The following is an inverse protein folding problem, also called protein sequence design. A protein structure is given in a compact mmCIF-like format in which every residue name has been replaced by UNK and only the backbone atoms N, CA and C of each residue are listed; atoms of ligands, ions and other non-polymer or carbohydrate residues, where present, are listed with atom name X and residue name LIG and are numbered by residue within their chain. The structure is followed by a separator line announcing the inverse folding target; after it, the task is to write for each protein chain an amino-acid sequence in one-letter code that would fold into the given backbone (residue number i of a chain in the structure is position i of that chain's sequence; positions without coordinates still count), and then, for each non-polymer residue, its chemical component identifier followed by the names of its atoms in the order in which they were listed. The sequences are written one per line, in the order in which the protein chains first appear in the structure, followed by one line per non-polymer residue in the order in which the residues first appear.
data_IF_064000881932
#
_entry.id   IF_064000881932
#
_cell.length_a   1.000
_cell.length_b   1.000
_cell.length_c   1.000
_cell.angle_alpha   90.00
_cell.angle_beta   90.00
_cell.angle_gamma   90.00
#
_symmetry.space_group_name_H-M   'P 1'
#
loop_
_entity.id
_entity.type
_entity.pdbx_description
1 polymer ?
2 non-polymer ?
3 water ?
#
# COMPACT_ATOMS: atom_id res chain seq x y z
N UNK A 1 18.76 16.63 -3.60
CA UNK A 1 18.92 15.60 -2.53
C UNK A 1 17.53 15.19 -2.08
N UNK A 2 17.43 14.49 -0.94
CA UNK A 2 16.13 14.06 -0.44
C UNK A 2 15.83 14.64 0.94
N UNK A 3 16.86 15.13 1.61
CA UNK A 3 16.71 15.68 2.96
C UNK A 3 15.71 16.83 3.08
N UNK A 4 15.69 17.75 2.11
CA UNK A 4 14.75 18.85 2.19
C UNK A 4 13.34 18.39 1.87
N UNK A 5 13.21 17.40 0.98
CA UNK A 5 11.89 16.88 0.65
C UNK A 5 11.34 16.20 1.90
N UNK A 6 12.20 15.45 2.59
CA UNK A 6 11.80 14.78 3.82
C UNK A 6 11.48 15.83 4.87
N UNK A 7 12.26 16.91 4.88
CA UNK A 7 12.06 17.99 5.83
C UNK A 7 10.66 18.56 5.79
N UNK A 8 10.10 18.75 4.60
CA UNK A 8 8.74 19.28 4.49
C UNK A 8 7.75 18.29 5.10
N UNK A 9 7.98 17.00 4.84
CA UNK A 9 7.11 15.96 5.36
C UNK A 9 7.19 15.95 6.89
N UNK A 10 8.40 16.10 7.41
CA UNK A 10 8.61 16.11 8.87
C UNK A 10 7.83 17.24 9.53
N UNK A 11 7.91 18.43 8.94
CA UNK A 11 7.22 19.58 9.49
C UNK A 11 5.71 19.41 9.42
N UNK A 12 5.22 18.97 8.26
CA UNK A 12 3.79 18.74 8.06
C UNK A 12 3.27 17.71 9.06
N UNK A 13 4.03 16.63 9.25
CA UNK A 13 3.62 15.58 10.17
C UNK A 13 3.59 16.03 11.63
N UNK A 14 4.61 16.77 12.07
CA UNK A 14 4.66 17.25 13.45
C UNK A 14 3.46 18.15 13.75
N UNK A 15 3.15 19.03 12.81
CA UNK A 15 2.02 19.94 12.96
C UNK A 15 0.70 19.16 12.93
N UNK A 16 0.60 18.22 11.98
CA UNK A 16 -0.60 17.39 11.87
C UNK A 16 -0.90 16.63 13.17
N UNK A 17 0.12 16.04 13.77
CA UNK A 17 -0.08 15.28 14.99
C UNK A 17 -0.73 16.12 16.10
N UNK A 18 -0.32 17.38 16.21
CA UNK A 18 -0.88 18.26 17.22
C UNK A 18 -2.28 18.77 16.87
N UNK A 19 -2.64 18.71 15.60
CA UNK A 19 -3.95 19.15 15.15
C UNK A 19 -4.93 17.97 15.17
N UNK A 20 -4.52 16.86 14.57
CA UNK A 20 -5.35 15.65 14.53
C UNK A 20 -5.64 15.13 15.93
N UNK A 21 -4.66 15.22 16.83
CA UNK A 21 -4.85 14.69 18.16
C UNK A 21 -4.75 13.17 18.04
N UNK A 22 -5.81 12.45 18.39
CA UNK A 22 -5.80 11.00 18.29
C UNK A 22 -6.57 10.54 17.05
N UNK A 23 -6.98 11.50 16.21
CA UNK A 23 -7.71 11.20 14.98
C UNK A 23 -6.76 10.76 13.87
N UNK A 24 -7.32 10.14 12.84
CA UNK A 24 -6.55 9.63 11.70
C UNK A 24 -6.95 10.28 10.38
N UNK A 25 -5.96 10.67 9.56
CA UNK A 25 -6.26 11.29 8.26
C UNK A 25 -6.62 10.19 7.25
N UNK A 26 -7.43 10.55 6.26
CA UNK A 26 -7.86 9.60 5.23
C UNK A 26 -7.55 10.21 3.86
N UNK A 27 -8.38 11.16 3.45
CA UNK A 27 -8.19 11.85 2.17
C UNK A 27 -8.68 13.29 2.37
N UNK A 28 -8.26 14.19 1.49
CA UNK A 28 -8.75 15.55 1.58
C UNK A 28 -10.00 15.57 0.70
N UNK A 29 -10.75 16.65 0.74
CA UNK A 29 -11.96 16.74 -0.06
C UNK A 29 -12.20 18.16 -0.55
N UNK A 30 -11.38 18.59 -1.50
CA UNK A 30 -11.52 19.92 -2.06
C UNK A 30 -10.69 21.01 -1.41
N UNK A 31 -9.90 20.67 -0.39
CA UNK A 31 -9.08 21.67 0.27
C UNK A 31 -7.77 21.04 0.73
N UNK A 32 -6.92 21.83 1.39
CA UNK A 32 -5.64 21.34 1.86
C UNK A 32 -5.72 20.74 3.26
N UNK A 33 -6.93 20.34 3.66
CA UNK A 33 -7.14 19.73 4.97
C UNK A 33 -7.62 18.29 4.78
N UNK A 34 -7.16 17.40 5.64
CA UNK A 34 -7.56 16.00 5.59
C UNK A 34 -8.89 15.79 6.28
N UNK A 35 -9.70 14.87 5.75
CA UNK A 35 -10.95 14.52 6.39
C UNK A 35 -10.44 13.47 7.38
N UNK A 36 -10.90 13.54 8.63
CA UNK A 36 -10.41 12.63 9.66
C UNK A 36 -11.45 11.64 10.17
N UNK A 37 -10.98 10.54 10.75
CA UNK A 37 -11.86 9.52 11.31
C UNK A 37 -11.28 8.99 12.63
N UNK A 38 -12.10 8.27 13.40
CA UNK A 38 -11.65 7.72 14.68
C UNK A 38 -11.16 6.29 14.58
N UNK A 39 -10.32 6.03 13.58
CA UNK A 39 -9.76 4.71 13.32
C UNK A 39 -10.86 3.74 12.91
N UNK A 40 -11.55 4.08 11.83
CA UNK A 40 -12.68 3.28 11.36
C UNK A 40 -12.64 2.93 9.88
N UNK A 41 -11.53 3.23 9.19
CA UNK A 41 -11.43 2.95 7.76
C UNK A 41 -10.33 1.93 7.44
N UNK A 42 -9.96 1.81 6.16
CA UNK A 42 -8.93 0.86 5.77
C UNK A 42 -7.55 1.51 5.65
N UNK A 43 -7.52 2.82 5.79
CA UNK A 43 -6.30 3.63 5.63
C UNK A 43 -5.59 4.11 6.89
N UNK A 44 -6.16 3.85 8.05
CA UNK A 44 -5.56 4.34 9.29
C UNK A 44 -4.10 3.96 9.56
N UNK A 45 -3.68 2.79 9.10
CA UNK A 45 -2.31 2.37 9.32
C UNK A 45 -1.26 3.23 8.62
N UNK A 46 -1.64 3.85 7.50
CA UNK A 46 -0.69 4.69 6.77
C UNK A 46 -0.23 5.87 7.62
N UNK A 47 -1.10 6.37 8.49
CA UNK A 47 -0.75 7.48 9.36
C UNK A 47 0.29 6.97 10.36
N UNK A 48 0.05 5.78 10.92
CA UNK A 48 0.99 5.18 11.85
C UNK A 48 2.33 4.98 11.17
N UNK A 49 2.29 4.52 9.92
CA UNK A 49 3.52 4.29 9.17
C UNK A 49 4.34 5.55 8.97
N UNK A 50 3.65 6.65 8.67
CA UNK A 50 4.29 7.93 8.47
C UNK A 50 4.98 8.37 9.76
N UNK A 51 4.29 8.21 10.89
CA UNK A 51 4.85 8.59 12.18
C UNK A 51 6.11 7.78 12.49
N UNK A 52 6.06 6.47 12.22
CA UNK A 52 7.22 5.63 12.48
C UNK A 52 8.39 5.99 11.56
N UNK A 53 8.10 6.28 10.29
CA UNK A 53 9.16 6.65 9.35
C UNK A 53 9.80 7.96 9.81
N UNK A 54 8.99 8.91 10.27
CA UNK A 54 9.51 10.18 10.74
C UNK A 54 10.41 9.95 11.96
N UNK A 55 10.01 9.02 12.83
CA UNK A 55 10.80 8.71 14.02
C UNK A 55 12.14 8.09 13.63
N UNK A 56 12.10 7.14 12.70
CA UNK A 56 13.33 6.48 12.27
C UNK A 56 14.31 7.47 11.65
N UNK A 57 13.78 8.46 10.95
CA UNK A 57 14.63 9.46 10.30
C UNK A 57 15.23 10.46 11.28
N UNK A 58 14.44 10.89 12.25
CA UNK A 58 14.87 11.91 13.21
C UNK A 58 15.30 11.47 14.60
N UNK A 59 14.69 10.41 15.11
CA UNK A 59 15.01 9.97 16.44
C UNK A 59 14.27 10.87 17.42
N UNK A 60 13.40 11.72 16.87
CA UNK A 60 12.61 12.66 17.68
C UNK A 60 11.41 11.92 18.27
N UNK A 61 11.37 11.82 19.60
CA UNK A 61 10.29 11.10 20.26
C UNK A 61 8.88 11.63 20.11
N UNK A 62 8.70 12.86 19.60
CA UNK A 62 7.34 13.35 19.45
C UNK A 62 6.64 12.46 18.42
N UNK A 63 7.40 11.98 17.44
CA UNK A 63 6.83 11.10 16.41
C UNK A 63 6.59 9.70 16.96
N UNK A 64 7.53 9.19 17.75
CA UNK A 64 7.37 7.87 18.32
C UNK A 64 6.16 7.81 19.24
N UNK A 65 6.05 8.80 20.12
CA UNK A 65 4.94 8.82 21.06
C UNK A 65 3.61 8.90 20.35
N UNK A 66 3.55 9.63 19.25
CA UNK A 66 2.32 9.72 18.49
C UNK A 66 2.03 8.34 17.90
N UNK A 67 3.05 7.69 17.36
CA UNK A 67 2.88 6.37 16.77
C UNK A 67 2.40 5.36 17.81
N UNK A 68 2.99 5.41 19.00
CA UNK A 68 2.60 4.50 20.07
C UNK A 68 1.14 4.72 20.45
N UNK A 69 0.70 5.97 20.43
CA UNK A 69 -0.69 6.24 20.76
C UNK A 69 -1.61 5.63 19.71
N UNK A 70 -1.19 5.64 18.43
CA UNK A 70 -2.05 5.03 17.40
C UNK A 70 -2.09 3.52 17.59
N UNK A 71 -0.99 2.93 18.06
CA UNK A 71 -0.96 1.49 18.29
C UNK A 71 -1.95 1.13 19.40
N UNK A 72 -2.07 2.00 20.39
CA UNK A 72 -3.01 1.77 21.48
C UNK A 72 -4.42 1.83 20.92
N UNK A 73 -4.63 2.71 19.94
CA UNK A 73 -5.94 2.83 19.30
C UNK A 73 -6.25 1.55 18.51
N UNK A 74 -5.24 1.00 17.85
CA UNK A 74 -5.44 -0.22 17.07
C UNK A 74 -5.69 -1.44 17.97
N UNK A 75 -5.12 -1.42 19.17
CA UNK A 75 -5.32 -2.52 20.11
C UNK A 75 -6.81 -2.51 20.48
N UNK A 76 -7.34 -1.31 20.70
CA UNK A 76 -8.74 -1.17 21.05
C UNK A 76 -9.66 -1.48 19.87
N UNK A 77 -9.23 -1.11 18.67
CA UNK A 77 -10.02 -1.38 17.48
C UNK A 77 -10.21 -2.89 17.28
N UNK A 78 -9.15 -3.64 17.55
CA UNK A 78 -9.19 -5.09 17.41
C UNK A 78 -10.08 -5.73 18.47
N UNK A 79 -9.96 -5.27 19.71
CA UNK A 79 -10.75 -5.81 20.80
C UNK A 79 -12.25 -5.55 20.62
N UNK A 80 -12.57 -4.47 19.91
CA UNK A 80 -13.96 -4.12 19.64
C UNK A 80 -14.34 -4.63 18.25
N UNK A 81 -13.35 -5.13 17.53
CA UNK A 81 -13.53 -5.64 16.18
C UNK A 81 -14.33 -4.66 15.34
N UNK A 82 -13.89 -3.40 15.32
CA UNK A 82 -14.59 -2.38 14.56
C UNK A 82 -14.08 -2.31 13.13
N UNK A 83 -15.00 -2.59 12.20
CA UNK A 83 -14.72 -2.58 10.77
C UNK A 83 -13.42 -3.29 10.41
N UNK A 84 -13.37 -4.59 10.71
CA UNK A 84 -12.22 -5.41 10.41
C UNK A 84 -12.62 -6.66 9.63
N UNK A 85 -13.82 -6.64 9.05
CA UNK A 85 -14.34 -7.75 8.27
C UNK A 85 -13.94 -7.55 6.80
N UNK A 86 -12.65 -7.36 6.57
CA UNK A 86 -12.12 -7.14 5.23
C UNK A 86 -10.66 -7.57 5.19
N UNK A 87 -10.05 -7.53 4.01
CA UNK A 87 -8.66 -7.97 3.86
C UNK A 87 -7.55 -6.94 4.09
N UNK A 88 -7.90 -5.69 4.37
CA UNK A 88 -6.87 -4.67 4.57
C UNK A 88 -6.28 -4.63 5.98
N UNK A 89 -6.32 -5.76 6.67
CA UNK A 89 -5.77 -5.87 8.02
C UNK A 89 -4.27 -5.60 7.98
N UNK A 90 -3.63 -5.96 6.87
CA UNK A 90 -2.20 -5.74 6.74
C UNK A 90 -1.86 -4.25 6.70
N UNK A 91 -2.58 -3.51 5.86
CA UNK A 91 -2.33 -2.07 5.77
C UNK A 91 -2.49 -1.44 7.15
N UNK A 92 -3.50 -1.90 7.88
CA UNK A 92 -3.80 -1.38 9.20
C UNK A 92 -2.81 -1.75 10.30
N UNK A 93 -2.42 -3.02 10.36
CA UNK A 93 -1.53 -3.49 11.41
C UNK A 93 -0.04 -3.66 11.10
N UNK A 94 0.33 -3.85 9.84
CA UNK A 94 1.75 -3.98 9.52
C UNK A 94 2.44 -2.64 9.75
N UNK A 95 1.75 -1.56 9.39
CA UNK A 95 2.33 -0.22 9.50
C UNK A 95 2.22 0.42 10.89
N UNK A 96 1.53 -0.25 11.81
CA UNK A 96 1.37 0.27 13.15
C UNK A 96 2.02 -0.63 14.19
N UNK A 97 1.38 -1.77 14.46
CA UNK A 97 1.87 -2.75 15.42
C UNK A 97 3.14 -3.45 14.98
N UNK A 98 3.13 -4.04 13.78
CA UNK A 98 4.33 -4.73 13.33
C UNK A 98 5.47 -3.73 13.22
N UNK A 99 5.16 -2.51 12.78
CA UNK A 99 6.17 -1.47 12.63
C UNK A 99 6.86 -1.21 13.98
N UNK A 100 6.10 -1.14 15.05
CA UNK A 100 6.71 -0.88 16.36
C UNK A 100 7.64 -2.03 16.73
N UNK A 101 7.27 -3.25 16.36
CA UNK A 101 8.10 -4.42 16.65
C UNK A 101 9.41 -4.31 15.87
N UNK A 102 9.31 -3.91 14.61
CA UNK A 102 10.49 -3.77 13.76
C UNK A 102 11.39 -2.64 14.26
N UNK A 103 10.78 -1.54 14.69
CA UNK A 103 11.55 -0.39 15.18
C UNK A 103 12.19 -0.56 16.55
N UNK A 104 11.45 -1.06 17.53
CA UNK A 104 12.01 -1.20 18.86
C UNK A 104 11.74 -2.51 19.58
N UNK A 105 11.31 -3.52 18.84
CA UNK A 105 11.04 -4.84 19.41
C UNK A 105 10.10 -4.87 20.61
N UNK A 106 9.03 -4.07 20.55
CA UNK A 106 8.07 -4.04 21.63
C UNK A 106 7.26 -5.33 21.57
N UNK A 107 7.32 -6.14 22.62
CA UNK A 107 6.62 -7.41 22.63
C UNK A 107 5.10 -7.31 22.57
N UNK A 108 4.53 -6.28 23.19
CA UNK A 108 3.07 -6.12 23.16
C UNK A 108 2.62 -5.77 21.74
N UNK A 109 3.46 -5.05 21.02
CA UNK A 109 3.13 -4.66 19.63
C UNK A 109 3.16 -5.93 18.78
N UNK A 110 4.16 -6.78 19.02
CA UNK A 110 4.30 -8.03 18.28
C UNK A 110 3.05 -8.90 18.48
N UNK A 111 2.57 -8.97 19.72
CA UNK A 111 1.38 -9.74 20.03
C UNK A 111 0.18 -9.19 19.27
N UNK A 112 0.05 -7.87 19.25
CA UNK A 112 -1.06 -7.23 18.54
C UNK A 112 -1.01 -7.56 17.04
N UNK A 113 0.18 -7.50 16.47
CA UNK A 113 0.35 -7.79 15.05
C UNK A 113 -0.04 -9.25 14.78
N UNK A 114 0.38 -10.16 15.66
CA UNK A 114 0.04 -11.56 15.50
C UNK A 114 -1.46 -11.77 15.68
N UNK A 115 -2.07 -11.06 16.63
CA UNK A 115 -3.50 -11.19 16.83
C UNK A 115 -4.22 -10.71 15.57
N UNK A 116 -3.66 -9.67 14.95
CA UNK A 116 -4.23 -9.12 13.72
C UNK A 116 -4.11 -10.11 12.56
N UNK A 117 -2.94 -10.76 12.45
CA UNK A 117 -2.71 -11.73 11.39
C UNK A 117 -3.76 -12.84 11.52
N UNK A 118 -4.06 -13.18 12.77
CA UNK A 118 -5.05 -14.21 13.08
C UNK A 118 -6.39 -13.78 12.51
N UNK A 119 -6.73 -12.51 12.68
CA UNK A 119 -7.99 -11.97 12.17
C UNK A 119 -8.02 -11.99 10.65
N UNK A 120 -6.90 -11.68 10.01
CA UNK A 120 -6.85 -11.68 8.55
C UNK A 120 -7.03 -13.11 8.03
N UNK A 121 -6.49 -14.09 8.76
CA UNK A 121 -6.63 -15.48 8.36
C UNK A 121 -8.10 -15.91 8.32
N UNK A 122 -8.95 -15.19 9.05
CA UNK A 122 -10.37 -15.50 9.09
C UNK A 122 -11.05 -15.14 7.77
N UNK A 123 -10.34 -14.45 6.88
CA UNK A 123 -10.88 -14.06 5.59
C UNK A 123 -10.62 -15.13 4.52
N UNK A 124 -9.81 -16.13 4.85
CA UNK A 124 -9.49 -17.20 3.92
C UNK A 124 -10.70 -18.10 3.71
N UNK A 125 -10.98 -18.42 2.44
CA UNK A 125 -12.10 -19.29 2.09
C UNK A 125 -11.53 -20.57 1.48
N UNK A 126 -11.38 -21.59 2.31
CA UNK A 126 -10.83 -22.87 1.88
C UNK A 126 -11.47 -23.43 0.62
N UNK A 127 -12.79 -23.31 0.50
CA UNK A 127 -13.50 -23.84 -0.66
C UNK A 127 -13.16 -23.13 -1.97
N UNK A 128 -12.80 -21.85 -1.89
CA UNK A 128 -12.46 -21.07 -3.08
C UNK A 128 -10.97 -20.83 -3.24
N UNK A 129 -10.20 -21.13 -2.20
CA UNK A 129 -8.75 -20.94 -2.25
C UNK A 129 -8.32 -19.48 -2.38
N UNK A 130 -9.09 -18.59 -1.74
CA UNK A 130 -8.78 -17.16 -1.80
C UNK A 130 -9.09 -16.47 -0.48
N UNK A 131 -8.57 -15.26 -0.34
CA UNK A 131 -8.83 -14.43 0.83
C UNK A 131 -9.92 -13.48 0.33
N UNK A 132 -11.07 -13.49 0.99
CA UNK A 132 -12.19 -12.62 0.58
C UNK A 132 -11.86 -11.18 0.95
N UNK A 133 -11.95 -10.29 -0.04
CA UNK A 133 -11.64 -8.87 0.17
C UNK A 133 -12.58 -8.10 1.10
N UNK A 134 -13.87 -8.15 0.82
CA UNK A 134 -14.84 -7.41 1.63
C UNK A 134 -16.15 -8.14 1.84
N UNK A 135 -16.88 -7.70 2.86
CA UNK A 135 -18.17 -8.29 3.17
C UNK A 135 -18.09 -9.52 4.05
N UNK A 136 -19.20 -9.91 4.69
CA UNK A 136 -19.20 -11.08 5.56
C UNK A 136 -19.06 -12.33 4.72
N UNK A 137 -18.62 -13.42 5.34
CA UNK A 137 -18.46 -14.68 4.63
C UNK A 137 -19.80 -15.05 4.00
N UNK A 138 -19.77 -15.60 2.80
CA UNK A 138 -21.00 -15.98 2.14
C UNK A 138 -21.75 -14.83 1.49
N UNK A 139 -21.17 -13.64 1.54
CA UNK A 139 -21.81 -12.47 0.93
C UNK A 139 -22.16 -12.85 -0.51
N UNK A 140 -23.44 -12.75 -0.87
CA UNK A 140 -23.90 -13.10 -2.21
C UNK A 140 -23.15 -12.40 -3.35
N UNK A 141 -22.79 -11.14 -3.15
CA UNK A 141 -22.10 -10.38 -4.18
C UNK A 141 -20.57 -10.41 -4.07
N UNK A 142 -20.05 -10.28 -2.85
CA UNK A 142 -18.61 -10.24 -2.64
C UNK A 142 -18.00 -11.47 -1.96
N UNK A 143 -18.82 -12.50 -1.75
CA UNK A 143 -18.33 -13.70 -1.09
C UNK A 143 -17.11 -14.36 -1.69
N UNK A 144 -16.94 -14.26 -3.00
CA UNK A 144 -15.78 -14.88 -3.63
C UNK A 144 -14.97 -13.90 -4.47
N UNK A 145 -14.96 -12.64 -4.05
CA UNK A 145 -14.24 -11.61 -4.79
C UNK A 145 -12.92 -11.21 -4.14
N UNK A 146 -11.85 -11.15 -4.94
CA UNK A 146 -10.55 -10.74 -4.43
C UNK A 146 -10.21 -9.40 -5.09
N UNK A 147 -9.37 -8.61 -4.44
CA UNK A 147 -8.96 -7.33 -4.99
C UNK A 147 -7.44 -7.30 -4.94
N UNK A 148 -6.82 -6.72 -5.97
CA UNK A 148 -5.37 -6.70 -6.09
C UNK A 148 -4.57 -6.13 -4.91
N UNK A 149 -5.15 -5.23 -4.13
CA UNK A 149 -4.41 -4.68 -3.01
C UNK A 149 -4.19 -5.71 -1.89
N UNK A 150 -4.84 -6.86 -1.99
CA UNK A 150 -4.65 -7.90 -0.98
C UNK A 150 -3.19 -8.35 -0.97
N UNK A 151 -2.50 -8.18 -2.10
CA UNK A 151 -1.09 -8.58 -2.19
C UNK A 151 -0.21 -7.90 -1.13
N UNK A 152 -0.52 -6.65 -0.79
CA UNK A 152 0.27 -5.94 0.21
C UNK A 152 -0.21 -6.23 1.63
N UNK A 153 -1.21 -7.08 1.75
CA UNK A 153 -1.72 -7.46 3.06
C UNK A 153 -1.19 -8.85 3.41
N UNK A 154 -0.65 -9.55 2.41
CA UNK A 154 -0.08 -10.88 2.64
C UNK A 154 1.17 -10.81 3.50
N UNK A 155 1.94 -9.71 3.44
CA UNK A 155 3.15 -9.62 4.27
C UNK A 155 2.85 -9.81 5.76
N UNK A 156 1.70 -9.33 6.22
CA UNK A 156 1.33 -9.50 7.62
C UNK A 156 1.27 -11.00 7.92
N UNK A 157 0.66 -11.76 7.02
CA UNK A 157 0.55 -13.21 7.19
C UNK A 157 1.91 -13.91 7.09
N UNK A 158 2.69 -13.53 6.09
CA UNK A 158 4.01 -14.14 5.90
C UNK A 158 4.91 -13.88 7.09
N UNK A 159 4.85 -12.66 7.61
CA UNK A 159 5.65 -12.29 8.78
C UNK A 159 5.20 -13.11 9.98
N UNK A 160 3.89 -13.26 10.15
CA UNK A 160 3.35 -14.03 11.27
C UNK A 160 3.80 -15.48 11.19
N UNK A 161 3.88 -16.01 9.97
CA UNK A 161 4.32 -17.38 9.81
C UNK A 161 5.76 -17.55 10.24
N UNK A 162 6.60 -16.59 9.89
CA UNK A 162 8.01 -16.65 10.25
C UNK A 162 8.22 -16.42 11.74
N UNK A 163 7.27 -15.75 12.39
CA UNK A 163 7.36 -15.49 13.83
C UNK A 163 6.86 -16.67 14.67
N UNK A 164 5.83 -17.36 14.18
CA UNK A 164 5.23 -18.48 14.88
C UNK A 164 5.70 -19.87 14.45
N UNK A 165 6.16 -19.98 13.21
CA UNK A 165 6.61 -21.27 12.71
C UNK A 165 5.45 -22.08 12.16
N UNK A 166 4.27 -21.48 12.14
CA UNK A 166 3.07 -22.14 11.64
C UNK A 166 3.06 -22.02 10.11
N UNK A 167 3.27 -23.15 9.40
CA UNK A 167 3.30 -23.17 7.94
C UNK A 167 2.01 -22.77 7.23
N UNK A 168 0.91 -22.74 7.97
CA UNK A 168 -0.38 -22.40 7.38
C UNK A 168 -0.41 -20.97 6.85
N UNK A 169 0.30 -20.05 7.49
CA UNK A 169 0.33 -18.67 7.03
C UNK A 169 0.90 -18.55 5.61
N UNK A 170 2.08 -19.12 5.41
CA UNK A 170 2.74 -19.09 4.11
C UNK A 170 1.91 -19.83 3.06
N UNK A 171 1.29 -20.94 3.46
CA UNK A 171 0.47 -21.73 2.53
C UNK A 171 -0.66 -20.88 1.96
N UNK A 172 -1.37 -20.19 2.84
CA UNK A 172 -2.48 -19.34 2.45
C UNK A 172 -2.02 -18.15 1.60
N UNK A 173 -0.96 -17.48 2.03
CA UNK A 173 -0.45 -16.33 1.31
C UNK A 173 0.04 -16.72 -0.08
N UNK A 174 0.77 -17.83 -0.15
CA UNK A 174 1.29 -18.31 -1.42
C UNK A 174 0.17 -18.65 -2.40
N UNK A 175 -0.84 -19.36 -1.90
CA UNK A 175 -1.97 -19.73 -2.74
C UNK A 175 -2.69 -18.50 -3.30
N UNK A 176 -2.93 -17.52 -2.43
CA UNK A 176 -3.61 -16.30 -2.88
C UNK A 176 -2.78 -15.50 -3.88
N UNK A 177 -1.48 -15.40 -3.62
CA UNK A 177 -0.59 -14.67 -4.51
C UNK A 177 -0.55 -15.29 -5.89
N UNK A 178 -0.45 -16.61 -5.93
CA UNK A 178 -0.40 -17.32 -7.21
C UNK A 178 -1.73 -17.21 -7.96
N UNK A 179 -2.83 -17.28 -7.23
CA UNK A 179 -4.14 -17.18 -7.86
C UNK A 179 -4.34 -15.75 -8.38
N UNK A 180 -3.76 -14.77 -7.70
CA UNK A 180 -3.85 -13.38 -8.13
C UNK A 180 -3.06 -13.18 -9.41
N UNK A 181 -1.90 -13.81 -9.49
CA UNK A 181 -1.04 -13.70 -10.66
C UNK A 181 -1.74 -14.27 -11.89
N UNK A 182 -2.39 -15.42 -11.73
CA UNK A 182 -3.07 -16.06 -12.84
C UNK A 182 -4.31 -15.32 -13.33
N UNK A 183 -5.12 -14.81 -12.41
CA UNK A 183 -6.37 -14.15 -12.81
C UNK A 183 -6.48 -12.62 -12.79
N UNK A 184 -5.68 -11.95 -11.96
CA UNK A 184 -5.74 -10.50 -11.92
C UNK A 184 -4.81 -9.85 -12.94
N UNK A 185 -3.72 -10.52 -13.29
CA UNK A 185 -2.78 -9.97 -14.27
C UNK A 185 -3.18 -10.43 -15.67
N UNK A 186 -3.16 -9.50 -16.62
CA UNK A 186 -3.55 -9.79 -17.99
C UNK A 186 -2.39 -10.14 -18.92
N UNK A 187 -2.71 -10.68 -20.08
CA UNK A 187 -1.71 -11.07 -21.05
C UNK A 187 -0.85 -9.97 -21.64
N UNK A 188 -1.30 -8.72 -21.56
CA UNK A 188 -0.50 -7.62 -22.09
C UNK A 188 0.24 -6.92 -20.96
N UNK A 189 0.28 -7.57 -19.80
CA UNK A 189 0.94 -7.07 -18.60
C UNK A 189 0.21 -5.98 -17.83
N UNK A 190 -1.07 -5.77 -18.18
CA UNK A 190 -1.92 -4.82 -17.48
C UNK A 190 -2.59 -5.68 -16.39
N UNK A 191 -3.59 -5.14 -15.70
CA UNK A 191 -4.25 -5.91 -14.66
C UNK A 191 -5.68 -5.50 -14.40
N UNK A 192 -6.46 -6.46 -13.87
CA UNK A 192 -7.84 -6.22 -13.47
C UNK A 192 -7.72 -5.67 -12.06
N UNK A 193 -8.77 -4.98 -11.60
CA UNK A 193 -8.77 -4.44 -10.24
C UNK A 193 -9.21 -5.54 -9.27
N UNK A 194 -10.30 -6.22 -9.61
CA UNK A 194 -10.84 -7.29 -8.77
C UNK A 194 -11.20 -8.50 -9.61
N UNK A 195 -11.43 -9.64 -8.95
CA UNK A 195 -11.79 -10.84 -9.67
C UNK A 195 -12.76 -11.67 -8.83
N UNK A 196 -13.76 -12.25 -9.50
CA UNK A 196 -14.77 -13.06 -8.83
C UNK A 196 -14.60 -14.56 -9.07
N UNK A 197 -14.70 -15.32 -7.99
CA UNK A 197 -14.59 -16.78 -8.04
C UNK A 197 -15.85 -17.37 -7.43
N UNK A 198 -16.18 -18.61 -7.82
CA UNK A 198 -17.34 -19.28 -7.28
C UNK A 198 -16.99 -19.66 -5.84
N UNK A 199 -17.75 -19.15 -4.86
CA UNK A 199 -17.51 -19.42 -3.43
C UNK A 199 -17.48 -20.91 -3.07
N UNK A 200 -18.27 -21.70 -3.79
CA UNK A 200 -18.37 -23.13 -3.52
C UNK A 200 -17.18 -23.98 -3.98
N UNK A 201 -16.55 -23.61 -5.09
CA UNK A 201 -15.45 -24.40 -5.61
C UNK A 201 -14.20 -23.65 -6.05
N UNK A 202 -14.30 -22.32 -6.15
CA UNK A 202 -13.15 -21.54 -6.56
C UNK A 202 -12.98 -21.35 -8.06
N UNK A 203 -13.95 -21.80 -8.85
CA UNK A 203 -13.85 -21.63 -10.29
C UNK A 203 -13.83 -20.14 -10.63
N UNK A 204 -13.04 -19.78 -11.63
CA UNK A 204 -12.94 -18.39 -12.07
C UNK A 204 -14.22 -17.96 -12.76
N UNK A 205 -14.77 -16.82 -12.34
CA UNK A 205 -15.99 -16.30 -12.95
C UNK A 205 -15.71 -15.13 -13.88
N UNK A 206 -15.14 -14.05 -13.33
CA UNK A 206 -14.85 -12.87 -14.14
C UNK A 206 -14.03 -11.83 -13.41
N UNK A 207 -13.41 -10.94 -14.17
CA UNK A 207 -12.62 -9.87 -13.61
C UNK A 207 -13.44 -8.60 -13.76
N UNK A 208 -13.23 -7.62 -12.88
CA UNK A 208 -14.00 -6.41 -13.01
C UNK A 208 -13.62 -5.36 -11.99
N UNK A 209 -14.28 -4.20 -12.05
CA UNK A 209 -13.97 -3.12 -11.12
C UNK A 209 -15.13 -2.15 -10.93
N UNK A 210 -15.09 -1.45 -9.81
CA UNK A 210 -16.09 -0.44 -9.49
C UNK A 210 -15.34 0.89 -9.44
N UNK A 211 -14.02 0.81 -9.56
CA UNK A 211 -13.17 2.00 -9.53
C UNK A 211 -12.51 2.31 -10.87
N UNK A 212 -12.02 1.29 -11.55
CA UNK A 212 -11.39 1.50 -12.85
C UNK A 212 -12.42 1.99 -13.85
N UNK A 213 -11.97 2.66 -14.91
CA UNK A 213 -12.89 3.20 -15.92
C UNK A 213 -13.88 2.13 -16.42
N UNK A 214 -13.37 0.93 -16.70
CA UNK A 214 -14.20 -0.17 -17.15
C UNK A 214 -13.58 -1.46 -16.62
N UNK A 215 -14.35 -2.55 -16.66
CA UNK A 215 -13.86 -3.83 -16.17
C UNK A 215 -12.55 -4.23 -16.84
N UNK A 216 -12.38 -3.82 -18.10
CA UNK A 216 -11.17 -4.17 -18.82
C UNK A 216 -10.12 -3.08 -18.94
N UNK A 217 -10.27 -2.00 -18.19
CA UNK A 217 -9.31 -0.91 -18.25
C UNK A 217 -8.09 -1.20 -17.35
N UNK A 218 -7.26 -0.19 -17.14
CA UNK A 218 -6.09 -0.36 -16.28
C UNK A 218 -6.05 0.78 -15.26
N UNK A 219 -6.70 0.55 -14.13
CA UNK A 219 -6.74 1.52 -13.04
C UNK A 219 -5.30 1.59 -12.53
N UNK A 220 -4.68 2.77 -12.59
CA UNK A 220 -3.28 2.89 -12.21
C UNK A 220 -2.90 2.52 -10.79
N UNK A 221 -3.77 2.77 -9.81
CA UNK A 221 -3.40 2.40 -8.45
C UNK A 221 -3.38 0.87 -8.38
N UNK A 222 -4.31 0.24 -9.09
CA UNK A 222 -4.36 -1.21 -9.11
C UNK A 222 -3.09 -1.78 -9.70
N UNK A 223 -2.63 -1.20 -10.81
CA UNK A 223 -1.41 -1.65 -11.44
C UNK A 223 -0.25 -1.48 -10.45
N UNK A 224 -0.27 -0.37 -9.72
CA UNK A 224 0.77 -0.08 -8.72
C UNK A 224 0.77 -1.09 -7.58
N UNK A 225 -0.41 -1.46 -7.09
CA UNK A 225 -0.48 -2.45 -6.01
C UNK A 225 0.16 -3.74 -6.53
N UNK A 226 -0.12 -4.07 -7.79
CA UNK A 226 0.46 -5.27 -8.38
C UNK A 226 1.98 -5.24 -8.41
N UNK A 227 2.54 -4.11 -8.82
CA UNK A 227 3.99 -3.96 -8.90
C UNK A 227 4.66 -4.17 -7.55
N UNK A 228 4.25 -3.40 -6.55
CA UNK A 228 4.86 -3.53 -5.23
C UNK A 228 4.43 -4.84 -4.56
N UNK A 229 3.14 -5.15 -4.64
CA UNK A 229 2.63 -6.36 -4.03
C UNK A 229 3.31 -7.64 -4.48
N UNK A 230 3.43 -7.85 -5.79
CA UNK A 230 4.08 -9.07 -6.25
C UNK A 230 5.56 -9.11 -5.86
N UNK A 231 6.20 -7.96 -5.79
CA UNK A 231 7.61 -7.92 -5.41
C UNK A 231 7.78 -8.25 -3.93
N UNK A 232 6.85 -7.80 -3.10
CA UNK A 232 6.93 -8.10 -1.67
C UNK A 232 6.74 -9.59 -1.46
N UNK A 233 5.81 -10.18 -2.21
CA UNK A 233 5.56 -11.61 -2.08
C UNK A 233 6.70 -12.46 -2.66
N UNK A 234 7.35 -11.96 -3.71
CA UNK A 234 8.46 -12.71 -4.28
C UNK A 234 9.60 -12.76 -3.27
N UNK A 235 9.78 -11.69 -2.50
CA UNK A 235 10.85 -11.67 -1.49
C UNK A 235 10.60 -12.73 -0.41
N UNK A 236 9.39 -12.72 0.15
CA UNK A 236 9.05 -13.69 1.19
C UNK A 236 9.07 -15.13 0.71
N UNK A 237 8.49 -15.37 -0.46
CA UNK A 237 8.38 -16.71 -1.02
C UNK A 237 9.56 -17.19 -1.86
N UNK A 238 10.48 -16.28 -2.18
CA UNK A 238 11.61 -16.66 -3.00
C UNK A 238 11.11 -17.21 -4.33
N UNK A 239 10.06 -16.58 -4.84
CA UNK A 239 9.44 -17.00 -6.09
C UNK A 239 9.82 -16.09 -7.26
N UNK A 240 10.63 -16.61 -8.17
CA UNK A 240 11.08 -15.83 -9.33
C UNK A 240 9.95 -15.47 -10.30
N UNK A 241 8.91 -16.28 -10.35
CA UNK A 241 7.79 -16.00 -11.24
C UNK A 241 7.02 -14.77 -10.79
N UNK A 242 6.87 -14.60 -9.47
CA UNK A 242 6.17 -13.45 -8.95
C UNK A 242 7.00 -12.19 -9.21
N UNK A 243 8.33 -12.32 -9.11
CA UNK A 243 9.20 -11.18 -9.36
C UNK A 243 9.13 -10.80 -10.83
N UNK A 244 9.08 -11.81 -11.70
CA UNK A 244 9.00 -11.58 -13.13
C UNK A 244 7.70 -10.81 -13.41
N UNK A 245 6.62 -11.20 -12.75
CA UNK A 245 5.35 -10.52 -12.95
C UNK A 245 5.43 -9.06 -12.50
N UNK A 246 6.10 -8.81 -11.38
CA UNK A 246 6.24 -7.45 -10.88
C UNK A 246 6.99 -6.62 -11.91
N UNK A 247 8.03 -7.20 -12.50
CA UNK A 247 8.82 -6.49 -13.50
C UNK A 247 8.00 -6.21 -14.77
N UNK A 248 7.20 -7.19 -15.19
CA UNK A 248 6.37 -7.00 -16.39
C UNK A 248 5.38 -5.87 -16.15
N UNK A 249 4.73 -5.90 -14.99
CA UNK A 249 3.76 -4.87 -14.65
C UNK A 249 4.42 -3.52 -14.51
N UNK A 250 5.65 -3.51 -14.02
CA UNK A 250 6.39 -2.25 -13.85
C UNK A 250 6.72 -1.63 -15.21
N UNK A 251 7.15 -2.44 -16.16
CA UNK A 251 7.49 -1.91 -17.48
C UNK A 251 6.24 -1.40 -18.18
N UNK A 252 5.13 -2.10 -18.01
CA UNK A 252 3.86 -1.69 -18.60
C UNK A 252 3.46 -0.31 -18.07
N UNK A 253 3.62 -0.13 -16.76
CA UNK A 253 3.31 1.12 -16.07
C UNK A 253 4.21 2.25 -16.58
N UNK A 254 5.52 2.02 -16.52
CA UNK A 254 6.51 3.00 -16.95
C UNK A 254 6.36 3.50 -18.37
N UNK A 255 5.93 2.61 -19.27
CA UNK A 255 5.76 2.98 -20.66
C UNK A 255 4.57 3.93 -20.85
N UNK A 256 3.74 4.03 -19.83
CA UNK A 256 2.55 4.87 -19.92
C UNK A 256 2.55 6.09 -19.00
N UNK A 257 3.73 6.44 -18.50
CA UNK A 257 3.89 7.60 -17.63
C UNK A 257 3.92 8.85 -18.52
N UNK A 258 3.02 9.82 -18.25
CA UNK A 258 2.95 11.06 -19.04
C UNK A 258 4.16 11.98 -18.90
N UNK A 259 4.13 13.08 -19.64
CA UNK A 259 5.22 14.04 -19.66
C UNK A 259 5.77 14.53 -18.32
N UNK A 260 4.89 14.90 -17.39
CA UNK A 260 5.36 15.40 -16.10
C UNK A 260 5.80 14.32 -15.11
N UNK A 261 5.79 13.06 -15.55
CA UNK A 261 6.23 11.97 -14.69
C UNK A 261 5.26 11.36 -13.70
N UNK A 262 4.02 11.85 -13.66
CA UNK A 262 3.03 11.32 -12.73
C UNK A 262 1.80 10.87 -13.51
N UNK A 263 1.36 9.64 -13.26
CA UNK A 263 0.24 9.06 -13.99
C UNK A 263 -1.17 9.58 -13.78
N UNK A 264 -2.01 9.30 -14.78
CA UNK A 264 -3.41 9.67 -14.73
C UNK A 264 -4.08 8.57 -13.91
N UNK A 265 -5.36 8.72 -13.61
CA UNK A 265 -6.04 7.73 -12.77
C UNK A 265 -6.27 6.35 -13.42
N UNK A 266 -6.31 6.34 -14.75
CA UNK A 266 -6.50 5.10 -15.50
C UNK A 266 -5.73 5.28 -16.80
N UNK A 267 -5.08 4.23 -17.28
CA UNK A 267 -4.31 4.32 -18.52
C UNK A 267 -5.20 4.29 -19.76
N UNK A 268 -6.44 3.84 -19.62
CA UNK A 268 -7.31 3.74 -20.77
C UNK A 268 -8.37 4.83 -20.92
N UNK A 269 -8.02 6.04 -20.52
CA UNK A 269 -8.89 7.20 -20.64
C UNK A 269 -8.00 8.24 -21.33
N UNK A 270 -8.57 9.36 -21.79
CA UNK A 270 -7.72 10.36 -22.44
C UNK A 270 -6.54 10.76 -21.56
N UNK A 271 -5.33 10.55 -22.08
CA UNK A 271 -4.12 10.88 -21.34
C UNK A 271 -3.72 12.32 -21.58
N UNK A 272 -4.57 13.24 -21.13
CA UNK A 272 -4.35 14.67 -21.27
C UNK A 272 -4.70 15.37 -19.95
N UNK A 273 -4.10 16.55 -19.70
CA UNK A 273 -4.31 17.35 -18.49
C UNK A 273 -5.74 17.45 -17.97
N UNK A 274 -6.71 17.27 -18.86
CA UNK A 274 -8.11 17.35 -18.48
C UNK A 274 -8.57 16.17 -17.63
N UNK A 275 -7.81 15.08 -17.67
CA UNK A 275 -8.14 13.88 -16.89
C UNK A 275 -7.50 13.93 -15.52
N UNK A 276 -8.19 13.39 -14.52
CA UNK A 276 -7.66 13.36 -13.16
C UNK A 276 -6.41 12.50 -13.08
N UNK A 277 -5.53 12.84 -12.15
CA UNK A 277 -4.29 12.12 -11.93
C UNK A 277 -4.47 11.22 -10.71
N UNK A 278 -3.41 10.50 -10.38
CA UNK A 278 -3.36 9.69 -9.17
C UNK A 278 -1.91 9.62 -8.75
N UNK A 279 -1.46 10.67 -8.07
CA UNK A 279 -0.10 10.72 -7.60
C UNK A 279 0.21 9.55 -6.67
N UNK A 280 -0.80 8.99 -6.03
CA UNK A 280 -0.58 7.86 -5.12
C UNK A 280 -0.10 6.62 -5.89
N UNK A 281 -0.59 6.43 -7.11
CA UNK A 281 -0.17 5.28 -7.90
C UNK A 281 1.31 5.41 -8.23
N UNK A 282 1.77 6.62 -8.51
CA UNK A 282 3.18 6.85 -8.81
C UNK A 282 4.05 6.66 -7.57
N UNK A 283 3.53 7.03 -6.41
CA UNK A 283 4.27 6.87 -5.16
C UNK A 283 4.41 5.39 -4.81
N UNK A 284 3.33 4.64 -4.97
CA UNK A 284 3.36 3.21 -4.69
C UNK A 284 4.37 2.55 -5.62
N UNK A 285 4.29 2.90 -6.90
CA UNK A 285 5.20 2.34 -7.89
C UNK A 285 6.66 2.64 -7.60
N UNK A 286 6.95 3.87 -7.16
CA UNK A 286 8.34 4.22 -6.84
C UNK A 286 8.91 3.23 -5.82
N UNK A 287 8.13 2.90 -4.80
CA UNK A 287 8.56 1.95 -3.77
C UNK A 287 8.70 0.56 -4.39
N UNK A 288 7.74 0.20 -5.23
CA UNK A 288 7.79 -1.11 -5.88
C UNK A 288 9.02 -1.27 -6.74
N UNK A 289 9.40 -0.21 -7.46
CA UNK A 289 10.57 -0.27 -8.33
C UNK A 289 11.82 -0.50 -7.50
N UNK A 290 11.89 0.15 -6.33
CA UNK A 290 13.04 -0.02 -5.46
C UNK A 290 13.05 -1.42 -4.86
N UNK A 291 11.88 -1.95 -4.54
CA UNK A 291 11.79 -3.30 -3.98
C UNK A 291 12.29 -4.30 -5.03
N UNK A 292 11.83 -4.13 -6.26
CA UNK A 292 12.25 -5.00 -7.35
C UNK A 292 13.78 -4.96 -7.48
N UNK A 293 14.32 -3.74 -7.58
CA UNK A 293 15.76 -3.56 -7.72
C UNK A 293 16.55 -4.26 -6.63
N UNK A 294 16.05 -4.21 -5.40
CA UNK A 294 16.74 -4.82 -4.27
C UNK A 294 16.79 -6.35 -4.37
N UNK A 295 16.01 -6.93 -5.28
CA UNK A 295 16.01 -8.39 -5.41
C UNK A 295 16.77 -8.86 -6.64
N UNK A 296 17.35 -7.92 -7.39
CA UNK A 296 18.11 -8.27 -8.59
C UNK A 296 19.61 -8.23 -8.30
N UNK A 297 20.35 -9.10 -8.99
CA UNK A 297 21.79 -9.16 -8.83
C UNK A 297 22.38 -7.87 -9.40
N UNK A 298 23.45 -7.38 -8.80
CA UNK A 298 24.07 -6.14 -9.26
C UNK A 298 24.59 -6.23 -10.69
N UNK A 299 24.84 -7.44 -11.16
CA UNK A 299 25.34 -7.63 -12.51
C UNK A 299 24.24 -7.47 -13.56
N UNK A 300 22.99 -7.41 -13.09
CA UNK A 300 21.86 -7.24 -13.99
C UNK A 300 21.75 -5.75 -14.35
N UNK A 301 21.95 -5.42 -15.64
CA UNK A 301 21.88 -4.04 -16.10
C UNK A 301 20.54 -3.34 -15.85
N UNK A 302 19.48 -4.11 -15.69
CA UNK A 302 18.17 -3.52 -15.47
C UNK A 302 17.98 -3.04 -14.03
N UNK A 303 18.80 -3.56 -13.13
CA UNK A 303 18.71 -3.17 -11.72
C UNK A 303 18.87 -1.66 -11.56
N UNK A 304 19.90 -1.11 -12.18
CA UNK A 304 20.13 0.33 -12.09
C UNK A 304 19.03 1.10 -12.82
N UNK A 305 18.47 0.49 -13.86
CA UNK A 305 17.40 1.15 -14.60
C UNK A 305 16.14 1.27 -13.74
N UNK A 306 15.89 0.27 -12.90
CA UNK A 306 14.73 0.29 -12.02
C UNK A 306 14.96 1.33 -10.92
N UNK A 307 16.18 1.38 -10.41
CA UNK A 307 16.52 2.34 -9.36
C UNK A 307 16.36 3.76 -9.91
N UNK A 308 16.93 4.00 -11.08
CA UNK A 308 16.84 5.32 -11.70
C UNK A 308 15.40 5.70 -12.04
N UNK A 309 14.60 4.71 -12.42
CA UNK A 309 13.20 4.98 -12.74
C UNK A 309 12.49 5.43 -11.47
N UNK A 310 12.87 4.83 -10.34
CA UNK A 310 12.28 5.19 -9.05
C UNK A 310 12.69 6.61 -8.66
N UNK A 311 13.97 6.92 -8.81
CA UNK A 311 14.46 8.25 -8.49
C UNK A 311 13.78 9.30 -9.36
N UNK A 312 13.55 8.95 -10.63
CA UNK A 312 12.90 9.87 -11.54
C UNK A 312 11.46 10.10 -11.12
N UNK A 313 10.80 9.04 -10.64
CA UNK A 313 9.42 9.14 -10.19
C UNK A 313 9.31 10.02 -8.95
N UNK A 314 10.20 9.81 -8.00
CA UNK A 314 10.19 10.60 -6.76
C UNK A 314 10.50 12.06 -7.08
N UNK A 315 11.42 12.27 -8.02
CA UNK A 315 11.78 13.64 -8.41
C UNK A 315 10.58 14.33 -9.04
N UNK A 316 9.84 13.61 -9.89
CA UNK A 316 8.66 14.16 -10.54
C UNK A 316 7.60 14.52 -9.51
N UNK A 317 7.46 13.68 -8.49
CA UNK A 317 6.49 13.93 -7.43
C UNK A 317 6.91 15.15 -6.61
N UNK A 318 8.17 15.20 -6.21
CA UNK A 318 8.69 16.32 -5.43
C UNK A 318 8.56 17.65 -6.16
N UNK A 319 8.93 17.66 -7.43
CA UNK A 319 8.87 18.89 -8.23
C UNK A 319 7.49 19.39 -8.63
N UNK A 320 6.61 18.50 -9.04
CA UNK A 320 5.30 18.95 -9.48
C UNK A 320 4.11 18.67 -8.60
N UNK A 321 4.29 17.90 -7.52
CA UNK A 321 3.16 17.56 -6.67
C UNK A 321 3.35 17.74 -5.16
N UNK A 322 4.60 17.78 -4.70
CA UNK A 322 4.87 17.91 -3.28
C UNK A 322 4.52 19.25 -2.66
N UNK A 323 3.93 19.19 -1.47
CA UNK A 323 3.54 20.38 -0.71
C UNK A 323 4.70 20.81 0.18
N UNK A 324 4.94 22.11 0.25
CA UNK A 324 5.99 22.62 1.12
C UNK A 324 5.29 22.81 2.47
N UNK A 325 6.03 22.76 3.57
CA UNK A 325 5.38 22.97 4.87
C UNK A 325 5.17 24.47 5.03
N UNK A 326 3.97 24.93 4.66
CA UNK A 326 3.63 26.35 4.75
C UNK A 326 2.83 26.66 6.01
N UNK A 327 2.78 25.70 6.93
CA UNK A 327 2.05 25.88 8.17
C UNK A 327 0.55 25.62 8.06
N UNK A 328 0.10 25.28 6.86
CA UNK A 328 -1.33 25.02 6.63
C UNK A 328 -1.59 23.67 5.97
N UNK A 329 -0.86 23.39 4.89
CA UNK A 329 -1.02 22.14 4.16
C UNK A 329 -0.89 20.94 5.08
N UNK A 330 -1.78 19.96 4.89
CA UNK A 330 -1.74 18.76 5.72
C UNK A 330 -1.29 17.49 4.99
N UNK A 331 -1.09 17.60 3.67
CA UNK A 331 -0.66 16.45 2.89
C UNK A 331 0.71 16.63 2.26
N UNK A 332 1.35 15.53 1.89
CA UNK A 332 2.69 15.56 1.28
C UNK A 332 2.65 15.81 -0.23
N UNK A 333 1.74 15.13 -0.92
CA UNK A 333 1.63 15.30 -2.37
C UNK A 333 0.20 15.54 -2.79
N UNK A 334 0.04 16.43 -3.76
CA UNK A 334 -1.28 16.78 -4.28
C UNK A 334 -1.70 15.85 -5.41
N UNK A 335 -2.94 16.00 -5.83
CA UNK A 335 -3.52 15.27 -6.95
C UNK A 335 -3.62 13.76 -6.89
N UNK A 336 -3.94 13.22 -5.72
CA UNK A 336 -4.14 11.79 -5.62
C UNK A 336 -5.62 11.71 -5.94
N UNK A 337 -6.14 10.50 -6.09
CA UNK A 337 -7.57 10.35 -6.37
C UNK A 337 -8.07 9.11 -5.66
N UNK A 338 -9.23 9.23 -5.00
CA UNK A 338 -9.79 8.11 -4.27
C UNK A 338 -10.74 7.28 -5.13
N UNK A 339 -11.85 7.89 -5.53
CA UNK A 339 -12.84 7.19 -6.35
C UNK A 339 -13.39 8.12 -7.43
N UNK A 340 -12.62 8.29 -8.50
CA UNK A 340 -13.00 9.16 -9.61
C UNK A 340 -14.40 8.86 -10.15
N UNK A 341 -14.69 7.60 -10.43
CA UNK A 341 -16.00 7.22 -10.95
C UNK A 341 -17.15 7.63 -10.04
N UNK A 342 -16.91 7.63 -8.73
CA UNK A 342 -17.95 8.02 -7.80
C UNK A 342 -17.90 9.49 -7.45
N UNK A 343 -16.94 10.21 -8.03
CA UNK A 343 -16.80 11.63 -7.76
C UNK A 343 -16.36 11.87 -6.32
N UNK A 344 -15.61 10.92 -5.76
CA UNK A 344 -15.13 11.03 -4.39
C UNK A 344 -13.65 11.37 -4.33
N UNK A 345 -13.34 12.59 -3.89
CA UNK A 345 -11.97 13.10 -3.76
C UNK A 345 -11.07 12.69 -4.92
N UNK A 346 -11.37 13.16 -6.13
CA UNK A 346 -10.60 12.85 -7.35
C UNK A 346 -9.33 13.68 -7.59
N UNK A 347 -9.10 14.69 -6.76
CA UNK A 347 -7.93 15.56 -6.95
C UNK A 347 -7.60 15.99 -5.52
N UNK A 348 -7.08 15.06 -4.74
CA UNK A 348 -6.83 15.32 -3.34
C UNK A 348 -5.65 14.58 -2.73
N UNK A 349 -5.41 14.87 -1.45
CA UNK A 349 -4.36 14.19 -0.71
C UNK A 349 -4.96 12.83 -0.42
N UNK A 350 -4.12 11.80 -0.34
CA UNK A 350 -4.56 10.46 0.04
C UNK A 350 -3.47 10.06 1.02
N UNK A 351 -3.87 9.57 2.18
CA UNK A 351 -2.87 9.20 3.19
C UNK A 351 -1.96 8.06 2.71
N UNK A 352 -2.46 7.17 1.86
CA UNK A 352 -1.61 6.09 1.38
C UNK A 352 -0.56 6.68 0.41
N UNK A 353 -0.99 7.64 -0.41
CA UNK A 353 -0.04 8.27 -1.33
C UNK A 353 1.07 8.93 -0.52
N UNK A 354 0.68 9.61 0.56
CA UNK A 354 1.65 10.28 1.42
C UNK A 354 2.61 9.27 2.04
N UNK A 355 2.07 8.15 2.54
CA UNK A 355 2.92 7.15 3.14
C UNK A 355 3.96 6.59 2.16
N UNK A 356 3.52 6.19 0.97
CA UNK A 356 4.46 5.62 0.00
C UNK A 356 5.47 6.63 -0.50
N UNK A 357 5.07 7.90 -0.60
CA UNK A 357 5.98 8.95 -1.03
C UNK A 357 7.10 9.03 0.02
N UNK A 358 6.70 9.06 1.30
CA UNK A 358 7.69 9.14 2.35
C UNK A 358 8.53 7.85 2.46
N UNK A 359 7.92 6.70 2.20
CA UNK A 359 8.71 5.46 2.27
C UNK A 359 9.78 5.49 1.18
N UNK A 360 9.42 5.97 -0.01
CA UNK A 360 10.36 6.05 -1.12
C UNK A 360 11.53 6.95 -0.75
N UNK A 361 11.23 8.07 -0.11
CA UNK A 361 12.26 9.01 0.30
C UNK A 361 13.18 8.37 1.35
N UNK A 362 12.60 7.64 2.29
CA UNK A 362 13.40 6.97 3.32
C UNK A 362 14.22 5.84 2.72
N UNK A 363 13.70 5.16 1.71
CA UNK A 363 14.43 4.08 1.06
C UNK A 363 15.67 4.68 0.37
N UNK A 364 15.45 5.75 -0.38
CA UNK A 364 16.53 6.42 -1.11
C UNK A 364 17.56 7.11 -0.24
N UNK A 365 17.10 7.75 0.84
CA UNK A 365 17.99 8.49 1.72
C UNK A 365 18.65 7.69 2.85
N UNK A 366 17.93 6.75 3.43
CA UNK A 366 18.46 5.98 4.55
C UNK A 366 18.44 4.45 4.38
N UNK A 367 17.90 3.96 3.29
CA UNK A 367 17.83 2.53 3.10
C UNK A 367 16.78 1.90 4.01
N UNK A 368 15.89 2.74 4.54
CA UNK A 368 14.81 2.29 5.41
C UNK A 368 13.70 1.79 4.49
N UNK A 369 13.38 0.50 4.60
CA UNK A 369 12.41 -0.14 3.73
C UNK A 369 10.96 -0.28 4.20
N UNK A 370 10.56 0.48 5.22
CA UNK A 370 9.19 0.36 5.66
C UNK A 370 8.94 -0.80 6.62
N UNK A 371 7.69 -1.24 6.69
CA UNK A 371 7.35 -2.29 7.64
C UNK A 371 6.64 -3.52 7.09
N UNK A 372 6.97 -3.90 5.86
CA UNK A 372 6.37 -5.06 5.24
C UNK A 372 7.13 -6.32 5.65
N UNK A 373 8.40 -6.15 6.03
CA UNK A 373 9.23 -7.26 6.46
C UNK A 373 10.36 -6.79 7.38
N UNK A 374 10.89 -7.70 8.17
CA UNK A 374 11.98 -7.39 9.11
C UNK A 374 13.17 -6.80 8.36
N UNK A 375 13.87 -5.85 8.98
CA UNK A 375 15.02 -5.21 8.36
C UNK A 375 16.13 -6.20 8.02
N UNK A 376 16.62 -6.10 6.79
CA UNK A 376 17.68 -6.99 6.34
C UNK A 376 17.32 -8.46 6.47
N UNK A 377 16.03 -8.77 6.29
CA UNK A 377 15.57 -10.16 6.39
C UNK A 377 16.42 -11.09 5.52
X LIG B 1 -13.94 11.37 3.41
X LIG B 1 -14.86 10.41 2.67
X LIG B 1 -14.01 9.60 1.84
X LIG B 1 -15.61 9.55 3.63
X LIG B 1 -15.88 11.10 1.72
X LIG B 1 -15.43 12.38 0.98
X LIG B 1 -14.30 12.13 0.16
X LIG B 1 -16.54 12.90 0.09
X LIG C 1 -16.06 0.27 4.60
X LIG C 1 -14.93 1.28 4.53
X LIG C 1 -14.03 0.94 5.60
X LIG C 1 -14.22 1.21 3.22
X LIG C 1 -15.38 2.75 4.73
X LIG C 1 -16.08 3.11 6.05
X LIG C 1 -15.24 2.88 7.16
X LIG C 1 -16.47 4.58 6.09
X LIG D 1 -15.99 -2.11 -0.66
X LIG D 1 -16.03 -2.62 -2.08
X LIG D 1 -15.67 -1.51 -2.93
X LIG D 1 -15.06 -3.73 -2.29
X LIG D 1 -17.43 -3.11 -2.53
X LIG D 1 -18.59 -2.12 -2.44
X LIG D 1 -18.36 -0.97 -3.24
X LIG D 1 -19.89 -2.75 -2.91
X LIG E 1 14.27 -1.12 -18.22
X LIG E 1 13.14 -0.51 -17.44
X LIG E 1 12.03 -1.42 -17.56
X LIG E 1 13.51 -0.36 -16.00
X LIG E 1 12.67 0.86 -17.97
X LIG E 1 12.26 0.93 -19.45
X LIG E 1 11.18 0.06 -19.71
X LIG E 1 11.81 2.34 -19.82
X LIG F 1 -2.84 26.67 11.20
X LIG F 1 -4.30 26.74 10.84
X LIG F 1 -4.43 27.87 9.94
X LIG F 1 -4.75 25.51 10.15
X LIG F 1 -5.22 26.98 12.06
X LIG F 1 -6.28 28.08 11.94
X LIG F 1 -7.19 27.79 10.90
X LIG F 1 -7.09 28.19 13.22
X LIG G 1 14.75 4.14 15.28
X LIG G 1 15.75 4.83 16.18
X LIG G 1 17.04 4.61 15.58
X LIG G 1 15.47 6.29 16.27
X LIG G 1 15.77 4.24 17.62
X LIG G 1 17.13 4.11 18.32
X LIG G 1 17.75 5.37 18.46
X LIG G 1 16.97 3.52 19.71
X LIG H 1 19.07 3.64 -2.94
X LIG H 1 19.13 2.17 -2.57
X LIG H 1 20.26 1.63 -3.31
X LIG H 1 19.36 1.99 -1.11
X LIG H 1 17.86 1.39 -2.98
X LIG H 1 18.03 0.11 -3.81
X LIG H 1 18.80 -0.85 -3.14
X LIG H 1 16.68 -0.51 -4.12
X LIG I 1 11.23 19.23 11.02
X LIG I 1 10.81 19.35 12.47
X LIG I 1 11.65 20.36 13.06
X LIG I 1 9.38 19.74 12.58
X LIG I 1 11.00 18.04 13.28
X LIG I 1 12.43 17.52 13.45
X LIG I 1 13.24 18.45 14.13
X LIG I 1 12.44 16.24 14.26
X LIG J 1 15.10 -0.10 12.62
X LIG J 1 15.99 -0.09 13.85
X LIG J 1 15.18 0.48 14.90
X LIG J 1 16.41 -1.47 14.25
X LIG J 1 17.24 0.82 13.76
X LIG J 1 18.30 0.53 12.67
X LIG J 1 17.75 0.62 11.37
X LIG J 1 19.44 1.53 12.74
#
# INVERSE_FOLDING_TARGET
MWQQAIGDALGITARNLKKFGDRFPHVSDGSNKYVLNDNTDWTDGFWSGILWLCYEYTGDEQYREGAVRTVASFRERLDRFENLDHHDIGFLYSLSAKAQWIVEKDESARKLALDAADVLMRRWRADAGIIQAWGPKGDPENGGRIIIDCLLNLPLLLWAGEQTGDPEYRRVAEAHALKSRRFLVRGDDSSYHTFYFDPENGNAIRGGTHQGNTDGSTWTRGQAWGIYGFALNSRYLGNADLLETAKRMARHFLARVPEDGVVYWDFEVPQEPSSYRDSSASAITACGLLEIASQLDESDPERQRFIDAAKTTVTALRDGYAERDDGEAEGFIRRGSYHVRGGISPDDYTIWGDYYYLEALLRLERGVTGYWYERGR
MPD C1 C2 O2 CM C3 C4 O4 C5
MPD C1 C2 O2 CM C3 C4 O4 C5
MPD C1 C2 O2 CM C3 C4 O4 C5
MPD C1 C2 O2 CM C3 C4 O4 C5
MPD C1 C2 O2 CM C3 C4 O4 C5
MPD C1 C2 O2 CM C3 C4 O4 C5
MPD C1 C2 O2 CM C3 C4 O4 C5
MPD C1 C2 O2 CM C3 C4 O4 C5
MPD C1 C2 O2 CM C3 C4 O4 C5
#
